data_IF_063330381453
#
_entry.id   IF_063330381453
#
_cell.length_a   1.000
_cell.length_b   1.000
_cell.length_c   1.000
_cell.angle_alpha   90.00
_cell.angle_beta   90.00
_cell.angle_gamma   90.00
#
_symmetry.space_group_name_H-M   'P 1'
#
loop_
_entity.id
_entity.type
_entity.pdbx_description
1 polymer ?
#
# COMPACT_ATOMS: atom_id res chain seq x y z
N UNK A 1 -13.52 21.39 -18.75
CA UNK A 1 -12.37 21.73 -17.25
C UNK A 1 -11.58 20.00 -16.93
N UNK A 2 -10.64 20.19 -17.69
CA UNK A 2 -9.85 19.30 -17.86
C UNK A 2 -9.45 18.69 -16.52
N UNK A 3 -10.15 17.64 -15.59
CA UNK A 3 -9.26 17.07 -14.44
C UNK A 3 -7.95 16.89 -14.33
N UNK A 4 -7.20 17.28 -13.58
CA UNK A 4 -5.75 17.13 -13.43
C UNK A 4 -5.45 16.70 -12.32
N UNK A 5 -5.89 15.17 -11.68
CA UNK A 5 -5.33 14.80 -10.45
C UNK A 5 -5.31 13.47 -10.59
N UNK A 6 -3.95 13.02 -9.71
CA UNK A 6 -3.86 11.22 -10.01
C UNK A 6 -4.27 10.82 -8.87
N UNK A 7 -4.45 9.24 -9.66
CA UNK A 7 -5.22 8.52 -8.80
C UNK A 7 -6.30 8.23 -7.31
N UNK A 8 -7.51 8.48 -7.85
CA UNK A 8 -8.25 8.66 -5.98
C UNK A 8 -8.83 9.56 -6.21
N UNK A 9 -9.92 9.77 -6.42
CA UNK A 9 -10.90 10.89 -6.01
C UNK A 9 -11.11 10.95 -4.10
N UNK A 10 -10.92 10.35 -3.51
CA UNK A 10 -11.29 10.46 -2.26
C UNK A 10 -9.80 10.39 -1.07
N UNK A 11 -9.72 11.43 -0.40
CA UNK A 11 -8.72 11.26 0.98
C UNK A 11 -9.66 10.56 2.11
N UNK A 12 -8.95 10.43 3.09
CA UNK A 12 -9.34 10.33 4.00
C UNK A 12 -8.84 11.44 5.51
N UNK A 13 -9.79 11.51 5.65
CA UNK A 13 -9.75 13.23 6.80
C UNK A 13 -10.25 12.90 8.04
N UNK A 14 -9.37 12.92 9.20
CA UNK A 14 -10.41 12.64 10.42
C UNK A 14 -11.06 13.31 10.75
N UNK A 15 -12.09 13.18 11.56
CA UNK A 15 -13.44 13.95 11.87
C UNK A 15 -13.69 16.16 12.59
N UNK A 16 -12.39 15.63 13.16
CA UNK A 16 -11.83 16.55 13.67
C UNK A 16 -11.67 17.56 12.75
N UNK A 17 -10.83 17.63 11.46
CA UNK A 17 -10.64 18.35 10.80
C UNK A 17 -11.50 18.39 9.66
N UNK A 18 -12.32 17.70 9.18
CA UNK A 18 -13.45 17.42 8.44
C UNK A 18 -14.30 18.73 9.17
N UNK A 19 -14.46 18.74 10.15
CA UNK A 19 -15.53 19.48 10.80
C UNK A 19 -15.07 20.61 11.42
N UNK A 20 -13.80 20.89 10.87
CA UNK A 20 -13.12 22.71 11.29
C UNK A 20 -12.89 22.75 12.63
N UNK A 21 -12.94 21.29 13.59
CA UNK A 21 -12.70 21.88 15.15
C UNK A 21 -11.14 22.03 15.19
N UNK A 22 -10.33 22.04 14.63
CA UNK A 22 -8.55 21.67 14.63
C UNK A 22 -7.79 22.24 13.17
N UNK A 23 -7.05 23.18 13.12
CA UNK A 23 -6.42 23.19 11.68
C UNK A 23 -5.85 21.48 11.56
N UNK A 24 -5.26 21.47 10.31
CA UNK A 24 -4.44 20.45 9.66
C UNK A 24 -2.97 20.36 10.40
N UNK A 25 -2.34 19.19 10.62
CA UNK A 25 -1.40 19.10 11.31
C UNK A 25 -0.48 18.00 10.80
N UNK A 26 -1.33 16.96 10.29
CA UNK A 26 -0.19 15.95 9.79
C UNK A 26 -0.90 15.53 8.33
N UNK A 27 -0.22 15.27 7.62
CA UNK A 27 -0.07 14.64 6.32
C UNK A 27 0.52 13.66 5.84
N UNK A 28 0.19 12.46 5.18
CA UNK A 28 0.98 11.43 5.04
C UNK A 28 0.08 10.74 3.84
N UNK A 29 1.10 10.19 3.05
CA UNK A 29 0.68 9.58 1.56
C UNK A 29 0.91 7.88 1.86
N UNK A 30 0.27 7.54 1.91
CA UNK A 30 0.12 5.82 1.92
C UNK A 30 -0.38 5.06 1.01
N UNK A 31 -0.18 3.94 0.58
CA UNK A 31 -0.94 2.94 -0.73
C UNK A 31 -2.84 2.93 -0.46
N UNK A 32 -3.02 3.29 -1.47
CA UNK A 32 -4.54 3.33 -1.71
C UNK A 32 -5.15 1.79 -1.13
N UNK A 33 -6.25 2.05 0.10
CA UNK A 33 -7.41 1.07 0.49
C UNK A 33 -8.18 0.51 -0.02
N UNK A 34 -8.82 1.39 -1.26
CA UNK A 34 -9.89 1.38 -1.76
C UNK A 34 -9.92 1.77 -3.39
N UNK A 35 -10.40 1.11 -4.34
CA UNK A 35 -10.39 1.90 -5.77
C UNK A 35 -10.45 3.77 -5.84
N UNK A 36 -11.03 4.05 -4.72
CA UNK A 36 -10.93 5.53 -5.28
C UNK A 36 -10.39 6.25 -3.85
N UNK A 37 -9.35 5.91 -3.33
CA UNK A 37 -8.48 6.65 -2.65
C UNK A 37 -7.49 6.39 -3.15
N UNK A 38 -7.26 8.10 -2.86
CA UNK A 38 -6.03 8.50 -3.04
C UNK A 38 -5.00 8.16 -2.40
N UNK A 39 -4.88 7.67 -1.25
CA UNK A 39 -3.54 7.39 -0.37
C UNK A 39 -3.53 8.42 0.64
N UNK A 40 -3.74 9.52 0.51
CA UNK A 40 -4.28 10.85 1.54
C UNK A 40 -4.26 10.60 2.85
N UNK A 41 -3.84 10.91 3.37
CA UNK A 41 -4.11 10.93 4.77
C UNK A 41 -4.67 12.15 5.64
N UNK A 42 -5.42 12.87 6.22
CA UNK A 42 -5.20 14.24 6.66
C UNK A 42 -5.93 14.11 8.56
N UNK A 43 -5.15 14.66 9.42
CA UNK A 43 -5.32 14.86 10.52
C UNK A 43 -5.22 16.35 11.31
N UNK A 44 -5.83 16.72 12.03
CA UNK A 44 -5.96 17.71 12.46
C UNK A 44 -4.73 17.54 13.96
N UNK A 45 -4.12 18.52 14.21
CA UNK A 45 -4.13 19.16 15.60
C UNK A 45 -4.48 18.56 16.95
N UNK A 46 -5.61 18.35 16.74
CA UNK A 46 -6.65 17.68 17.79
C UNK A 46 -6.72 16.35 18.05
N UNK A 47 -6.29 15.51 17.05
CA UNK A 47 -6.03 14.19 16.69
C UNK A 47 -5.06 13.59 17.83
N UNK A 48 -5.66 12.23 18.43
CA UNK A 48 -4.76 11.23 19.48
C UNK A 48 -5.21 9.91 18.87
N UNK A 49 -4.24 9.31 19.23
CA UNK A 49 -4.16 7.80 18.78
C UNK A 49 -5.32 7.30 19.43
N UNK A 50 -6.39 7.81 20.21
CA UNK A 50 -7.58 7.49 20.53
C UNK A 50 -8.88 7.88 19.55
N UNK A 51 -8.54 9.06 19.48
CA UNK A 51 -9.61 9.71 18.23
C UNK A 51 -9.40 9.44 16.71
N UNK A 52 -8.35 8.27 16.59
CA UNK A 52 -8.19 7.15 15.39
C UNK A 52 -8.71 6.03 15.71
N UNK A 53 -9.01 5.80 16.51
CA UNK A 53 -9.40 3.84 16.99
C UNK A 53 -10.40 3.68 16.88
N UNK A 54 -11.84 5.01 16.49
CA UNK A 54 -12.74 4.71 16.92
C UNK A 54 -13.32 5.47 14.94
N UNK A 55 -14.14 4.18 14.51
CA UNK A 55 -14.83 4.66 13.26
C UNK A 55 -15.29 6.27 12.57
N UNK A 56 -13.98 6.90 12.98
CA UNK A 56 -14.31 8.58 12.89
C UNK A 56 -14.05 9.35 11.54
N UNK A 57 -13.16 8.48 10.67
CA UNK A 57 -12.48 9.18 9.65
C UNK A 57 -13.05 9.04 8.48
N UNK A 58 -13.77 10.33 7.59
CA UNK A 58 -14.13 10.31 6.73
C UNK A 58 -13.25 10.39 5.10
N UNK A 59 -13.90 9.47 4.35
CA UNK A 59 -13.53 9.56 2.91
C UNK A 59 -13.88 11.29 2.26
N UNK A 60 -13.42 11.73 1.60
CA UNK A 60 -13.65 13.10 1.04
C UNK A 60 -13.10 13.30 -0.39
N UNK A 61 -13.92 14.28 -0.92
CA UNK A 61 -13.12 14.59 -2.29
C UNK A 61 -11.98 15.42 -2.44
N UNK A 62 -11.04 15.55 -3.32
CA UNK A 62 -9.96 16.40 -3.44
C UNK A 62 -10.43 18.05 -3.54
N UNK A 63 -11.86 18.44 -3.77
CA UNK A 63 -12.41 19.65 -3.74
C UNK A 63 -12.69 19.73 -1.99
N UNK A 64 -13.20 18.98 -1.52
CA UNK A 64 -13.49 18.95 -0.30
C UNK A 64 -12.52 19.30 0.59
N UNK A 65 -11.32 18.25 0.46
CA UNK A 65 -9.82 18.25 1.18
C UNK A 65 -9.50 20.19 1.27
N UNK A 66 -9.91 20.44 -0.26
CA UNK A 66 -9.04 21.61 -0.78
C UNK A 66 -9.77 23.12 -0.09
N UNK A 67 -11.50 22.72 0.38
CA UNK A 67 -12.31 23.22 0.76
C UNK A 67 -11.80 23.77 2.40
N UNK A 68 -11.28 22.60 2.99
CA UNK A 68 -10.61 22.56 4.05
C UNK A 68 -9.43 23.15 4.33
N UNK A 69 -8.61 22.80 3.60
CA UNK A 69 -7.32 23.31 3.82
C UNK A 69 -6.42 23.52 1.89
N UNK A 70 -6.68 24.57 1.52
CA UNK A 70 -6.11 24.98 0.48
C UNK A 70 -4.79 24.52 0.17
N UNK A 71 -3.26 24.92 0.90
CA UNK A 71 -2.63 24.41 0.67
C UNK A 71 -2.36 23.01 0.83
N UNK A 72 -2.86 22.16 0.67
CA UNK A 72 -3.19 21.11 0.48
C UNK A 72 -3.07 20.48 -1.19
N UNK A 73 -3.16 21.48 -1.91
CA UNK A 73 -2.75 21.66 -3.48
C UNK A 73 -1.71 21.15 -3.68
N UNK A 74 -0.75 22.19 -2.89
CA UNK A 74 1.01 21.68 -3.27
C UNK A 74 1.33 20.88 -2.75
N UNK A 75 0.81 19.84 -2.40
CA UNK A 75 1.15 18.55 -1.85
C UNK A 75 0.89 17.55 -2.39
N UNK A 76 -0.71 17.87 -2.96
CA UNK A 76 -1.15 16.28 -3.37
C UNK A 76 -0.61 15.55 -4.25
N UNK A 77 -0.22 15.98 -5.05
CA UNK A 77 0.69 15.37 -5.86
C UNK A 77 2.54 14.47 -5.27
N UNK A 78 2.52 14.38 -4.34
CA UNK A 78 3.83 13.95 -3.82
C UNK A 78 3.83 12.46 -3.68
N UNK A 79 4.83 11.44 -3.92
CA UNK A 79 4.73 10.22 -4.34
C UNK A 79 3.98 9.06 -3.03
N UNK A 80 4.07 8.23 -3.33
CA UNK A 80 3.65 7.50 -1.66
C UNK A 80 5.00 7.48 -0.75
N UNK A 81 4.61 7.20 0.24
CA UNK A 81 5.38 7.64 1.67
C UNK A 81 5.75 8.54 1.84
N UNK A 82 4.80 10.02 1.14
CA UNK A 82 4.87 11.45 1.85
C UNK A 82 4.36 11.46 2.91
N UNK A 83 5.54 11.96 4.26
CA UNK A 83 5.09 12.29 5.44
C UNK A 83 5.21 13.40 6.07
N UNK A 84 4.92 14.24 6.17
CA UNK A 84 4.70 16.13 6.18
C UNK A 84 3.75 16.08 7.28
N UNK A 85 4.49 17.42 8.25
CA UNK A 85 3.02 18.07 8.88
C UNK A 85 3.12 19.48 8.46
N UNK A 86 2.37 20.60 8.52
CA UNK A 86 1.68 21.64 8.08
C UNK A 86 2.03 22.34 9.32
N UNK A 87 3.15 23.52 9.05
CA UNK A 87 3.12 24.26 10.43
C UNK A 87 3.18 25.84 10.00
N UNK A 88 2.17 26.23 10.91
CA UNK A 88 1.30 27.15 10.62
C UNK A 88 2.20 28.22 11.68
N UNK A 89 3.50 28.20 12.26
CA UNK A 89 4.17 29.15 13.57
C UNK A 89 5.35 29.54 12.35
N UNK A 90 5.19 29.94 11.11
CA UNK A 90 5.82 30.61 9.74
C UNK A 90 4.69 31.04 9.34
N UNK A 91 5.18 32.53 8.47
CA UNK A 91 4.02 32.98 7.33
C UNK A 91 4.96 33.24 6.27
N UNK A 92 4.38 32.88 5.08
CA UNK A 92 3.28 31.91 5.14
C UNK A 92 3.26 30.58 5.45
N UNK A 93 1.95 29.87 6.11
CA UNK A 93 1.88 28.31 6.61
C UNK A 93 2.83 28.06 5.14
N UNK A 94 3.21 26.34 5.82
CA UNK A 94 3.96 25.75 4.85
C UNK A 94 4.45 24.37 5.80
N UNK A 95 4.13 23.10 4.07
CA UNK A 95 4.56 22.15 4.66
C UNK A 95 5.59 21.64 4.97
N UNK A 96 6.42 20.76 5.86
CA UNK A 96 7.51 20.27 6.29
C UNK A 96 8.02 19.45 6.00
N UNK A 97 8.47 17.93 6.48
CA UNK A 97 8.63 16.72 6.33
C UNK A 97 8.85 16.59 7.66
N UNK A 98 8.01 15.30 8.04
CA UNK A 98 7.97 15.39 9.59
C UNK A 98 9.25 14.79 10.02
N UNK A 99 9.85 14.14 9.38
CA UNK A 99 11.10 13.68 10.46
C UNK A 99 12.81 14.49 10.24
N UNK A 100 12.20 15.58 9.41
CA UNK A 100 13.45 16.50 9.42
C UNK A 100 13.20 17.72 9.29
N UNK A 101 12.10 17.99 9.27
CA UNK A 101 11.56 19.59 9.47
C UNK A 101 11.45 20.42 8.37
N UNK A 102 12.64 19.85 7.11
CA UNK A 102 12.94 20.62 5.91
C UNK A 102 11.18 21.03 5.27
N UNK A 103 11.70 22.02 4.88
CA UNK A 103 10.58 22.53 3.86
C UNK A 103 10.45 21.70 2.56
N UNK A 104 8.82 21.26 2.89
CA UNK A 104 8.74 20.78 1.51
C UNK A 104 8.47 21.82 0.41
N UNK A 105 8.92 21.33 -0.78
CA UNK A 105 8.37 22.29 -1.95
C UNK A 105 7.32 22.24 -2.71
N UNK A 106 6.33 22.36 -2.87
CA UNK A 106 5.36 22.33 -4.16
C UNK A 106 5.88 22.06 -5.04
N UNK A 107 4.55 21.48 -5.41
CA UNK A 107 4.55 20.06 -7.08
C UNK A 107 3.17 20.80 -7.61
N UNK A 108 3.38 21.78 -8.39
CA UNK A 108 1.84 22.39 -8.99
C UNK A 108 1.41 21.46 -10.13
N UNK A 109 2.23 20.72 -10.55
CA UNK A 109 2.41 19.97 -11.90
C UNK A 109 3.09 18.83 -12.13
N UNK A 110 2.99 17.74 -12.35
CA UNK A 110 3.54 16.31 -12.61
C UNK A 110 4.94 16.42 -13.18
N UNK A 111 5.00 17.98 -13.89
CA UNK A 111 6.88 18.57 -14.61
C UNK A 111 7.64 18.98 -13.68
N UNK A 112 6.77 19.33 -12.31
CA UNK A 112 7.43 19.87 -11.33
C UNK A 112 8.12 19.51 -9.95
N UNK A 113 8.07 17.67 -10.27
CA UNK A 113 8.97 17.23 -9.09
C UNK A 113 10.25 17.32 -9.47
N UNK A 114 10.47 18.24 -7.86
CA UNK A 114 11.88 18.83 -8.12
C UNK A 114 13.40 17.19 -7.76
N UNK A 115 13.41 16.45 -8.71
CA UNK A 115 13.96 15.04 -8.67
C UNK A 115 15.53 15.64 -9.23
N UNK A 116 16.09 16.89 -8.82
CA UNK A 116 17.23 17.34 -8.48
C UNK A 116 17.61 17.43 -7.17
N UNK A 117 17.00 17.73 -6.07
CA UNK A 117 16.70 18.53 -5.06
C UNK A 117 16.82 17.46 -4.10
N UNK A 118 18.07 17.60 -3.25
CA UNK A 118 19.12 16.72 -2.54
C UNK A 118 18.22 16.29 -1.80
N UNK A 119 16.74 17.41 -0.77
CA UNK A 119 15.91 17.04 0.04
C UNK A 119 15.11 15.91 -0.34
N UNK A 120 14.34 16.33 -1.56
CA UNK A 120 13.50 15.63 -2.25
C UNK A 120 14.09 13.97 -2.97
N UNK A 121 15.11 14.16 -3.20
CA UNK A 121 15.58 12.86 -3.28
C UNK A 121 16.14 11.84 -1.82
N UNK A 122 16.39 12.28 -0.87
CA UNK A 122 16.60 11.93 0.35
C UNK A 122 15.34 11.17 0.61
N UNK A 123 14.22 11.88 0.87
CA UNK A 123 12.48 11.54 1.11
C UNK A 123 12.27 10.29 -0.12
N UNK A 124 12.40 10.39 -0.97
CA UNK A 124 12.12 9.62 -2.16
C UNK A 124 12.98 9.13 -3.40
N UNK A 125 14.03 8.23 -2.76
CA UNK A 125 15.25 7.66 -3.65
C UNK A 125 14.53 6.85 -4.78
N UNK A 126 13.49 6.52 -4.22
CA UNK A 126 12.80 5.18 -5.35
C UNK A 126 12.15 5.75 -6.66
N UNK A 127 11.61 6.90 -6.02
CA UNK A 127 11.12 7.93 -7.00
C UNK A 127 11.73 8.22 -8.16
N UNK A 128 12.90 8.61 -7.74
CA UNK A 128 13.41 9.58 -8.13
C UNK A 128 14.42 8.73 -9.50
N UNK A 129 14.68 7.31 -8.62
CA UNK A 129 15.25 6.51 -9.30
C UNK A 129 14.71 6.16 -10.77
N UNK A 130 13.21 5.99 -10.58
CA UNK A 130 12.40 5.80 -11.76
C UNK A 130 12.10 6.92 -12.45
N UNK A 131 11.74 7.87 -11.77
CA UNK A 131 11.83 9.32 -12.89
C UNK A 131 13.01 9.33 -13.82
N UNK A 132 14.19 9.17 -13.43
CA UNK A 132 15.39 9.65 -14.21
C UNK A 132 15.49 8.27 -15.66
N UNK A 133 14.89 7.22 -15.50
CA UNK A 133 15.20 6.28 -16.14
C UNK A 133 13.83 6.51 -17.29
N UNK A 134 13.15 7.25 -17.26
CA UNK A 134 12.10 7.61 -18.16
C UNK A 134 11.96 9.03 -18.75
N UNK A 135 12.78 9.41 -19.22
CA UNK A 135 13.21 10.33 -19.97
C UNK A 135 11.96 11.16 -21.41
N UNK A 136 10.92 10.06 -21.49
CA UNK A 136 10.14 10.08 -22.33
C UNK A 136 9.09 9.79 -22.23
N UNK A 137 8.00 10.78 -21.47
CA UNK A 137 7.09 11.55 -21.10
C UNK A 137 6.48 10.42 -20.58
N UNK A 138 6.06 10.32 -19.44
CA UNK A 138 4.89 10.30 -19.15
C UNK A 138 4.34 10.85 -17.91
N UNK A 139 2.94 11.14 -17.75
CA UNK A 139 1.62 11.52 -16.81
C UNK A 139 1.82 10.57 -16.37
N UNK A 140 1.82 10.51 -14.98
CA UNK A 140 1.42 9.66 -13.71
C UNK A 140 0.56 10.44 -13.45
N UNK A 141 0.15 10.25 -13.55
CA UNK A 141 -1.51 9.58 -13.27
C UNK A 141 -1.44 7.84 -13.25
N UNK A 142 -0.96 7.55 -12.14
CA UNK A 142 -1.39 6.00 -11.97
C UNK A 142 -3.06 6.12 -12.01
N UNK A 143 -3.08 5.55 -13.24
CA UNK A 143 -4.90 5.71 -13.41
C UNK A 143 -4.72 4.09 -14.08
N UNK A 144 -4.62 3.13 -12.76
CA UNK A 144 -5.24 1.63 -13.13
C UNK A 144 -6.40 1.80 -13.55
N UNK A 145 -6.15 1.31 -15.09
CA UNK A 145 -7.86 1.02 -15.62
C UNK A 145 -8.67 0.63 -15.14
N UNK A 146 -10.06 0.39 -15.54
CA UNK A 146 -10.95 -0.04 -14.52
C UNK A 146 -10.48 -2.02 -14.94
N UNK A 147 -10.23 -2.38 -15.81
CA UNK A 147 -9.53 -3.57 -16.05
C UNK A 147 -8.58 -4.12 -15.09
N UNK A 148 -7.81 -3.19 -14.51
CA UNK A 148 -6.71 -3.30 -13.86
C UNK A 148 -7.21 -3.53 -12.53
N UNK A 149 -7.84 -2.34 -11.98
CA UNK A 149 -8.55 -2.12 -10.94
C UNK A 149 -9.38 -3.61 -10.33
N UNK A 150 -10.39 -3.90 -11.51
CA UNK A 150 -11.29 -5.29 -11.86
C UNK A 150 -9.68 -6.43 -11.23
N UNK A 151 -9.02 -6.62 -12.43
CA UNK A 151 -7.70 -7.85 -11.47
C UNK A 151 -7.00 -7.40 -10.21
N UNK A 152 -7.29 -6.77 -9.63
CA UNK A 152 -6.43 -6.55 -8.54
C UNK A 152 -7.26 -6.89 -7.54
N UNK A 153 -8.44 -6.17 -7.66
CA UNK A 153 -10.22 -6.55 -6.56
C UNK A 153 -10.08 -8.03 -7.08
N UNK A 154 -9.79 -8.71 -8.10
CA UNK A 154 -9.76 -10.40 -8.23
C UNK A 154 -8.50 -10.83 -7.64
N UNK A 155 -7.77 -10.54 -7.77
CA UNK A 155 -6.73 -11.01 -7.18
C UNK A 155 -6.76 -10.95 -5.23
N UNK A 156 -7.25 -9.72 -4.92
CA UNK A 156 -7.24 -9.63 -3.33
C UNK A 156 -8.54 -10.33 -2.89
N UNK A 157 -9.70 -10.80 -3.56
CA UNK A 157 -10.86 -11.54 -3.14
C UNK A 157 -10.03 -13.11 -3.49
N UNK A 158 -9.30 -13.46 -4.00
CA UNK A 158 -8.97 -14.81 -4.14
C UNK A 158 -7.81 -14.63 -2.91
N UNK A 159 -7.26 -14.14 -2.74
CA UNK A 159 -6.05 -14.05 -1.61
C UNK A 159 -6.95 -14.69 0.04
N UNK A 160 -7.99 -13.60 -0.10
CA UNK A 160 -9.33 -13.27 1.01
C UNK A 160 -9.41 -14.98 1.17
N UNK A 161 -9.62 -15.67 -0.14
CA UNK A 161 -10.49 -16.62 0.14
C UNK A 161 -9.47 -18.22 0.54
N UNK A 162 -8.16 -17.93 -0.08
CA UNK A 162 -6.98 -19.14 0.17
C UNK A 162 -6.86 -18.69 1.34
N UNK A 163 -6.78 -17.91 2.52
CA UNK A 163 -6.44 -17.35 3.44
C UNK A 163 -7.83 -18.19 4.66
N UNK A 164 -8.78 -17.88 4.25
CA UNK A 164 -10.16 -18.56 4.73
C UNK A 164 -9.57 -20.13 4.71
N UNK A 165 -9.41 -20.39 3.11
CA UNK A 165 -8.91 -22.37 3.14
C UNK A 165 -8.24 -22.91 4.19
N UNK A 166 -6.88 -21.84 4.28
CA UNK A 166 -5.38 -22.02 5.33
C UNK A 166 -5.91 -22.09 6.10
N UNK A 167 -6.51 -21.43 7.00
CA UNK A 167 -6.32 -20.54 8.51
C UNK A 167 -8.21 -20.27 8.96
N UNK A 168 -9.06 -21.06 8.31
CA UNK A 168 -10.56 -20.50 8.74
C UNK A 168 -10.92 -19.40 9.53
N UNK A 169 -11.23 -19.35 10.95
CA UNK A 169 -11.49 -18.23 11.83
C UNK A 169 -9.98 -17.96 12.03
N UNK A 170 -9.11 -18.17 12.35
CA UNK A 170 -7.89 -18.03 12.84
C UNK A 170 -7.68 -16.43 12.32
N UNK A 171 -7.45 -15.42 13.22
CA UNK A 171 -7.36 -14.06 13.27
C UNK A 171 -6.19 -13.29 13.43
N UNK A 172 -5.06 -14.58 14.36
CA UNK A 172 -3.98 -14.14 14.80
C UNK A 172 -3.13 -15.01 14.22
N UNK A 173 -1.62 -14.87 14.12
CA UNK A 173 -0.29 -15.65 13.81
C UNK A 173 0.52 -15.39 15.21
N UNK A 174 1.50 -16.33 15.29
CA UNK A 174 1.89 -16.39 16.62
C UNK A 174 3.47 -16.21 16.51
N UNK A 175 4.09 -15.80 15.20
CA UNK A 175 5.51 -15.48 14.98
C UNK A 175 5.46 -15.02 13.25
N UNK A 176 6.84 -13.82 13.32
CA UNK A 176 7.20 -13.42 11.98
C UNK A 176 7.57 -14.65 10.94
N UNK A 177 7.96 -16.22 11.33
CA UNK A 177 7.89 -17.04 10.31
C UNK A 177 6.33 -17.47 10.12
N UNK A 178 5.16 -17.53 10.70
CA UNK A 178 3.90 -18.03 10.06
C UNK A 178 3.69 -16.76 8.96
N UNK A 179 4.05 -15.61 9.40
CA UNK A 179 3.91 -14.37 8.20
C UNK A 179 4.56 -14.97 7.38
N UNK A 180 6.15 -15.18 7.45
CA UNK A 180 6.78 -15.84 5.97
C UNK A 180 6.31 -16.68 5.03
N UNK A 181 5.49 -17.76 5.93
CA UNK A 181 5.38 -18.92 4.96
C UNK A 181 3.85 -19.07 4.55
N UNK A 182 3.14 -17.74 4.69
CA UNK A 182 2.07 -17.43 4.57
C UNK A 182 2.02 -16.64 3.62
N UNK A 183 2.94 -15.64 3.61
CA UNK A 183 3.64 -14.58 1.96
C UNK A 183 4.20 -15.77 0.92
N UNK A 184 4.79 -16.42 1.44
CA UNK A 184 5.85 -17.37 0.37
C UNK A 184 4.49 -18.27 -0.44
N UNK A 185 3.58 -18.75 0.57
CA UNK A 185 2.42 -19.54 -0.17
C UNK A 185 1.18 -18.96 -1.09
N UNK A 186 1.12 -17.48 -0.33
CA UNK A 186 0.22 -16.58 -1.31
C UNK A 186 0.67 -15.86 -2.68
N UNK A 187 2.37 -16.14 -2.20
CA UNK A 187 3.23 -15.45 -3.78
C UNK A 187 2.77 -16.62 -5.06
N UNK A 188 3.06 -17.89 -4.53
CA UNK A 188 2.76 -19.18 -4.93
C UNK A 188 1.71 -19.25 -5.57
N UNK A 189 0.45 -19.10 -4.76
CA UNK A 189 -1.29 -19.48 -4.77
C UNK A 189 -1.54 -18.52 -6.24
N UNK A 190 -1.00 -16.86 -5.92
CA UNK A 190 -1.16 -15.88 -7.17
C UNK A 190 -0.25 -15.77 -8.21
N UNK A 191 0.77 -16.73 -8.61
CA UNK A 191 1.70 -16.72 -9.38
C UNK A 191 0.57 -17.09 -10.55
N UNK A 192 0.89 -16.11 -11.52
CA UNK A 192 0.85 -16.07 -12.82
C UNK A 192 1.95 -16.22 -13.99
N UNK A 193 2.09 -16.72 -14.84
CA UNK A 193 2.49 -16.96 -16.13
C UNK A 193 3.12 -16.16 -16.70
N UNK A 194 4.38 -16.05 -17.05
CA UNK A 194 4.94 -14.06 -18.17
C UNK A 194 3.94 -14.16 -19.13
N UNK A 195 3.30 -14.69 -19.59
CA UNK A 195 1.96 -14.36 -21.18
C UNK A 195 0.77 -13.99 -20.08
N UNK A 196 0.66 -14.15 -19.02
CA UNK A 196 -1.08 -13.54 -18.13
C UNK A 196 -0.73 -12.22 -17.33
N UNK A 197 0.48 -11.42 -17.32
CA UNK A 197 0.86 -10.45 -16.91
C UNK A 197 0.43 -9.23 -17.64
N UNK A 198 -0.73 -9.00 -17.05
CA UNK A 198 -1.69 -7.56 -17.65
C UNK A 198 -1.20 -6.11 -17.96
N UNK A 199 0.27 -6.03 -17.26
CA UNK A 199 0.21 -4.72 -16.90
C UNK A 199 2.35 -4.39 -16.78
N UNK A 200 2.29 -2.81 -16.38
CA UNK A 200 3.47 -2.72 -15.97
C UNK A 200 2.95 -2.63 -14.54
N UNK A 201 4.38 -3.07 -13.84
CA UNK A 201 4.61 -2.95 -12.32
C UNK A 201 3.52 -3.97 -11.75
N UNK A 202 3.20 -5.28 -12.28
CA UNK A 202 2.00 -6.61 -11.95
C UNK A 202 3.05 -6.69 -10.61
N UNK A 203 4.47 -7.24 -10.60
CA UNK A 203 4.71 -7.75 -9.45
C UNK A 203 4.57 -6.96 -8.29
N UNK A 204 4.89 -5.34 -8.01
CA UNK A 204 4.59 -4.51 -7.24
C UNK A 204 3.33 -4.34 -6.86
N UNK A 205 2.19 -4.52 -8.00
CA UNK A 205 1.21 -4.99 -7.63
C UNK A 205 0.77 -5.72 -6.39
N UNK A 206 0.97 -6.89 -7.02
CA UNK A 206 0.53 -8.29 -6.01
C UNK A 206 1.38 -8.46 -4.64
N UNK A 207 2.28 -7.54 -4.60
CA UNK A 207 3.34 -7.28 -3.51
C UNK A 207 2.45 -7.12 -2.45
N UNK A 208 1.87 -5.66 -2.84
CA UNK A 208 0.64 -4.96 -2.43
C UNK A 208 -0.63 -5.46 -1.68
N UNK A 209 -1.00 -6.20 -2.24
CA UNK A 209 -1.97 -6.66 -2.37
C UNK A 209 -1.91 -8.04 -1.50
N UNK A 210 -1.19 -8.71 -1.32
CA UNK A 210 -0.31 -9.43 0.31
C UNK A 210 0.03 -8.88 1.62
N UNK A 211 0.53 -7.72 1.03
CA UNK A 211 1.03 -7.15 2.23
C UNK A 211 -0.83 -6.04 2.57
N UNK A 212 -1.23 -5.59 1.99
CA UNK A 212 -2.33 -5.22 2.60
C UNK A 212 -3.48 -6.41 2.83
N UNK A 213 -3.51 -7.74 2.27
CA UNK A 213 -4.44 -8.32 3.04
C UNK A 213 -3.92 -9.36 4.40
N UNK A 214 -2.24 -9.06 4.84
CA UNK A 214 -2.20 -9.33 6.22
C UNK A 214 -2.87 -8.25 7.05
N UNK A 215 -2.63 -6.92 6.76
CA UNK A 215 -2.55 -5.59 7.84
C UNK A 215 -4.26 -5.74 7.69
N UNK A 216 -4.94 -6.15 6.48
CA UNK A 216 -6.65 -6.09 6.72
C UNK A 216 -7.27 -7.70 7.68
N UNK A 217 -6.40 -8.60 7.71
CA UNK A 217 -6.99 -9.93 8.47
C UNK A 217 -5.72 -10.00 9.76
N UNK A 218 -5.10 -9.55 10.07
CA UNK A 218 -4.30 -9.83 10.84
C UNK A 218 -3.69 -8.39 12.33
N UNK A 219 -4.01 -7.35 11.45
CA UNK A 219 -3.70 -6.19 11.92
C UNK A 219 -1.64 -6.22 11.76
N UNK A 220 -1.90 -7.34 10.72
CA UNK A 220 0.17 -6.91 10.86
C UNK A 220 0.35 -5.27 9.76
N UNK A 221 1.81 -5.23 10.46
CA UNK A 221 1.89 -3.11 10.40
C UNK A 221 2.18 -3.30 8.88
N UNK A 222 1.22 -2.60 8.05
CA UNK A 222 1.81 -2.75 6.74
C UNK A 222 3.20 -2.97 6.00
N UNK A 223 4.26 -1.83 6.67
CA UNK A 223 5.32 -1.67 6.08
C UNK A 223 6.02 -3.17 6.51
N UNK A 224 5.87 -3.72 7.81
CA UNK A 224 6.39 -5.04 7.55
C UNK A 224 5.98 -6.16 6.91
N UNK A 225 4.80 -6.12 6.53
CA UNK A 225 3.90 -7.06 5.60
C UNK A 225 5.25 -6.91 4.18
N UNK A 226 5.40 -5.62 3.39
CA UNK A 226 5.95 -5.36 2.91
C UNK A 226 7.77 -5.75 2.84
N UNK A 227 7.79 -6.05 4.27
CA UNK A 227 9.07 -5.82 4.34
C UNK A 227 9.13 -7.56 4.44
N UNK A 228 8.62 -8.20 4.68
CA UNK A 228 8.69 -10.00 5.02
C UNK A 228 8.17 -10.26 3.24
N UNK A 229 7.52 -9.76 2.52
CA UNK A 229 7.18 -9.85 1.02
C UNK A 229 8.75 -9.87 0.31
N UNK A 230 9.45 -8.86 0.25
CA UNK A 230 10.45 -8.48 -0.02
C UNK A 230 11.21 -9.43 0.04
N UNK A 231 11.78 -9.33 1.60
CA UNK A 231 12.35 -11.07 1.96
C UNK A 231 12.47 -12.06 1.26
N UNK A 232 11.24 -12.67 0.97
CA UNK A 232 10.80 -13.80 0.30
C UNK A 232 11.30 -14.00 -1.04
N UNK A 233 10.95 -12.75 -1.36
CA UNK A 233 11.56 -12.63 -2.92
C UNK A 233 12.78 -12.37 -2.85
N UNK A 234 13.55 -12.25 -2.19
CA UNK A 234 14.99 -12.27 -1.89
C UNK A 234 15.59 -13.63 -2.38
N UNK A 235 14.97 -14.50 -0.80
CA UNK A 235 15.16 -15.56 -0.34
C UNK A 235 14.86 -16.78 -1.39
N UNK A 236 13.82 -16.55 -2.20
CA UNK A 236 14.11 -17.16 -3.17
C UNK A 236 14.72 -17.38 -4.43
N UNK A 237 15.69 -16.79 -4.53
CA UNK A 237 16.72 -16.52 -5.40
C UNK A 237 17.76 -17.55 -5.30
N UNK A 238 17.66 -18.36 -3.71
CA UNK A 238 18.99 -18.68 -3.06
C UNK A 238 18.78 -19.78 -2.17
N UNK A 239 17.67 -20.17 -1.75
CA UNK A 239 16.71 -20.48 -0.66
C UNK A 239 15.84 -22.06 -1.16
N UNK A 240 16.34 -23.44 -1.09
CA UNK A 240 15.78 -24.25 -1.80
C UNK A 240 14.00 -24.22 -0.38
N UNK A 241 14.11 -23.80 0.75
CA UNK A 241 12.90 -24.20 1.45
C UNK A 241 11.97 -22.69 0.99
N UNK A 242 12.56 -21.52 0.46
CA UNK A 242 11.81 -20.35 -0.05
C UNK A 242 11.19 -20.88 -1.14
N UNK A 243 12.21 -21.65 -2.31
CA UNK A 243 11.12 -22.24 -3.15
C UNK A 243 10.93 -23.26 -3.43
N UNK A 244 10.57 -24.20 -2.11
CA UNK A 244 9.82 -25.26 -2.18
C UNK A 244 8.51 -24.66 -1.52
N UNK A 245 8.35 -23.78 -0.95
CA UNK A 245 7.12 -22.82 -0.19
C UNK A 245 6.53 -22.34 -1.43
N UNK A 246 7.03 -21.78 -2.34
CA UNK A 246 6.44 -20.83 -3.62
C UNK A 246 5.87 -21.63 -4.38
N UNK A 247 6.27 -23.23 -4.43
CA UNK A 247 5.43 -24.25 -5.38
C UNK A 247 4.70 -25.19 -4.36
N UNK A 248 4.41 -25.24 -3.28
CA UNK A 248 3.78 -25.52 -2.56
C UNK A 248 2.07 -25.06 -2.59
N UNK A 249 1.95 -23.30 -2.79
CA UNK A 249 1.36 -22.56 -3.17
C UNK A 249 0.64 -22.50 -4.51
N UNK A 250 1.57 -22.87 -5.58
CA UNK A 250 1.35 -23.08 -6.73
C UNK A 250 0.64 -24.14 -6.75
N UNK A 251 1.07 -25.15 -6.37
CA UNK A 251 -0.18 -26.37 -5.99
C UNK A 251 -1.50 -26.44 -5.19
N UNK A 252 -1.29 -25.33 -4.13
CA UNK A 252 -2.78 -24.70 -3.77
C UNK A 252 -3.56 -24.36 -4.71
N UNK A 253 -3.11 -23.68 -5.38
CA UNK A 253 -3.86 -23.23 -6.37
C UNK A 253 -4.12 -23.80 -7.71
N UNK A 254 -3.88 -24.96 -7.84
CA UNK A 254 -4.18 -25.96 -8.69
C UNK A 254 -5.51 -26.80 -8.35
N UNK A 255 -5.17 -27.06 -6.59
CA UNK A 255 -6.21 -28.11 -5.89
C UNK A 255 -7.31 -26.71 -5.87
N UNK A 256 -6.93 -25.54 -5.75
CA UNK A 256 -8.32 -24.44 -5.65
C UNK A 256 -8.80 -24.74 -7.27
N UNK A 257 -8.57 -24.79 -8.18
CA UNK A 257 -9.20 -24.56 -9.60
C UNK A 257 -9.70 -26.16 -9.33
N UNK A 258 -8.96 -27.18 -9.19
CA UNK A 258 -10.06 -28.56 -9.30
C UNK A 258 -11.07 -28.71 -7.95
N UNK A 259 -11.44 -27.14 -7.37
CA UNK A 259 -12.44 -27.61 -6.21
C UNK A 259 -11.91 -28.35 -5.25
N UNK A 260 -10.54 -28.69 -4.82
CA UNK A 260 -10.12 -29.81 -3.68
C UNK A 260 -9.70 -28.93 -2.29
N UNK A 261 -10.79 -27.92 -2.36
CA UNK A 261 -10.89 -27.01 -1.14
C UNK A 261 -9.92 -27.68 -0.01
N UNK A 262 -10.49 -28.64 0.31
CA UNK A 262 -10.21 -29.15 1.61
C UNK A 262 -8.80 -29.94 1.66
N UNK A 263 -8.00 -29.83 0.56
CA UNK A 263 -6.87 -30.50 0.79
C UNK A 263 -5.72 -29.12 1.27
N UNK A 264 -5.88 -28.01 0.89
CA UNK A 264 -5.31 -26.64 1.46
C UNK A 264 -5.26 -26.74 2.50
N UNK A 265 -6.53 -26.33 3.16
CA UNK A 265 -6.28 -26.67 4.92
C UNK A 265 -5.28 -27.42 5.54
N UNK A 266 -5.37 -29.07 5.13
CA UNK A 266 -4.83 -29.75 5.78
C UNK A 266 -3.10 -29.68 5.48
N UNK A 267 -2.72 -29.13 4.20
CA UNK A 267 -1.36 -29.09 3.59
C UNK A 267 -0.57 -27.98 4.34
N UNK A 268 -1.18 -26.58 4.44
CA UNK A 268 -1.42 -25.30 5.37
C UNK A 268 -0.57 -26.03 6.71
N UNK A 269 -1.65 -26.82 7.18
CA UNK A 269 -1.11 -27.15 8.37
C UNK A 269 0.04 -27.94 8.78
N UNK A 270 0.18 -29.45 8.09
CA UNK A 270 1.11 -30.09 7.68
C UNK A 270 2.97 -28.78 7.32
N UNK A 271 2.63 -28.19 6.44
CA UNK A 271 3.63 -27.18 6.09
C UNK A 271 4.27 -26.23 7.67
N UNK A 272 3.13 -25.80 8.19
CA UNK A 272 2.88 -25.00 9.33
C UNK A 272 3.99 -25.59 10.82
N UNK A 273 3.37 -27.03 10.70
CA UNK A 273 3.78 -28.03 11.79
C UNK A 273 5.62 -28.73 11.28
N UNK A 274 5.99 -28.64 9.85
CA UNK A 274 7.41 -28.86 9.35
C UNK A 274 7.99 -27.57 9.68
N UNK A 275 7.88 -26.35 8.96
CA UNK A 275 8.63 -25.07 8.80
C UNK A 275 8.86 -24.24 10.36
N UNK A 276 7.92 -24.86 11.08
CA UNK A 276 7.33 -23.48 12.22
C UNK A 276 7.50 -24.23 13.73
N UNK A 277 7.65 -25.44 13.71
CA UNK A 277 7.91 -25.65 14.99
C UNK A 277 9.00 -26.56 15.04
N UNK A 278 10.15 -25.62 15.95
CA UNK A 278 11.26 -26.18 16.65
C UNK A 278 10.94 -24.93 18.10
#
# INVERSE_FOLDING_TARGET
MNEWLPEGKLSLVSTNFFQRKAPLLWAWREAPALTNDSGWRFLSQADTTTSLKHSQAKLVSYEQVLALEPAIAFIYRYPLGADMQFSTKTTPPHFVYNDSYERVRPIPANADYPIEDPVFKRHFPSFVQSYQGDKTGLSWSYQLSQEELAQLNHLNSELVTFFNLCLGQTDTLDNDLDYYLLVGLSLGFLHISDEARPVDHWQDNVNNVIANALFTRFSYPLEKGKQVVLQFLSDRKSSPVAQQIHLYGEQMRLWYQANQKQRIQGEYQGLRNHYIKD
#
